data_IF_132611770453
#
_entry.id   IF_132611770453
#
_cell.length_a   1.000
_cell.length_b   1.000
_cell.length_c   1.000
_cell.angle_alpha   90.00
_cell.angle_beta   90.00
_cell.angle_gamma   90.00
#
_symmetry.space_group_name_H-M   'P 1'
#
loop_
_entity.id
_entity.type
_entity.pdbx_description
1 polymer ?
#
# COMPACT_ATOMS: atom_id res chain seq x y z
N UNK A 1 -0.17 16.43 -10.32
CA UNK A 1 1.02 16.00 -9.36
C UNK A 1 1.71 15.16 -10.88
N UNK A 2 2.99 14.66 -10.60
CA UNK A 2 3.56 13.78 -11.59
C UNK A 2 3.54 12.11 -11.04
N UNK A 3 3.36 11.44 -11.56
CA UNK A 3 3.36 9.75 -11.34
C UNK A 3 4.27 9.27 -11.16
N UNK A 4 4.86 8.36 -10.28
CA UNK A 4 6.33 8.21 -9.85
C UNK A 4 6.14 6.78 -10.54
N UNK A 5 5.13 5.80 -11.20
CA UNK A 5 5.34 4.97 -11.67
C UNK A 5 6.22 4.27 -13.17
N UNK A 6 6.49 3.65 -13.14
CA UNK A 6 7.47 2.98 -14.67
C UNK A 6 6.05 2.70 -15.50
N UNK A 7 6.15 3.12 -16.74
CA UNK A 7 5.60 3.20 -17.78
C UNK A 7 4.88 1.63 -18.09
N UNK A 8 5.68 0.59 -17.62
CA UNK A 8 5.41 -0.82 -17.73
C UNK A 8 3.95 -0.47 -16.54
N UNK A 9 4.59 -0.42 -15.55
CA UNK A 9 3.06 0.06 -14.06
C UNK A 9 2.10 0.74 -14.54
N UNK A 10 2.29 1.75 -15.12
CA UNK A 10 0.70 2.20 -15.74
C UNK A 10 0.26 1.48 -16.87
N UNK A 11 0.65 1.37 -17.46
CA UNK A 11 -0.21 0.12 -18.50
C UNK A 11 -0.58 -0.90 -18.25
N UNK A 12 0.33 -1.85 -16.81
CA UNK A 12 -0.81 -2.79 -16.50
C UNK A 12 -1.57 -2.20 -15.57
N UNK A 13 -1.83 -1.49 -14.85
CA UNK A 13 -2.61 -0.56 -14.19
C UNK A 13 -4.06 -0.46 -15.53
N UNK A 14 -3.44 0.47 -16.76
CA UNK A 14 -5.10 1.14 -17.09
C UNK A 14 -5.50 -0.18 -18.16
N UNK A 15 -4.70 -0.89 -18.74
CA UNK A 15 -5.16 -2.65 -19.27
C UNK A 15 -5.68 -3.57 -18.44
N UNK A 16 -5.58 -3.46 -17.17
CA UNK A 16 -6.07 -4.08 -16.31
C UNK A 16 -7.61 -3.53 -15.76
N UNK A 17 -7.64 -2.55 -15.28
CA UNK A 17 -8.85 -1.79 -15.08
C UNK A 17 -9.50 -1.88 -16.32
N UNK A 18 -9.39 -1.45 -17.25
CA UNK A 18 -9.93 -1.38 -18.04
C UNK A 18 -11.27 -2.67 -18.74
N UNK A 19 -10.70 -3.34 -18.02
CA UNK A 19 -11.54 -5.49 -18.03
C UNK A 19 -11.74 -5.30 -16.53
N UNK A 20 -11.32 -4.79 -15.62
CA UNK A 20 -11.64 -5.77 -14.18
C UNK A 20 -11.55 -4.22 -13.52
N UNK A 21 -13.20 -4.03 -13.07
CA UNK A 21 -13.12 -2.44 -12.51
C UNK A 21 -13.72 -3.23 -11.14
N UNK A 22 -13.71 -4.34 -10.69
CA UNK A 22 -14.13 -4.83 -9.07
C UNK A 22 -13.20 -4.73 -8.29
N UNK A 23 -12.03 -4.93 -8.56
CA UNK A 23 -10.29 -4.72 -8.02
C UNK A 23 -10.16 -3.34 -7.64
N UNK A 24 -9.15 -2.51 -6.30
CA UNK A 24 -8.99 -1.62 -6.61
C UNK A 24 -7.60 -1.86 -6.34
N UNK A 25 -6.57 -0.17 -6.98
CA UNK A 25 -5.39 -0.20 -6.36
C UNK A 25 -5.06 0.07 -5.60
N UNK A 26 -4.23 -0.25 -4.51
CA UNK A 26 -4.05 0.01 -3.38
C UNK A 26 -2.39 0.07 -2.82
N UNK A 27 -2.15 0.79 -1.64
CA UNK A 27 -0.48 0.13 -1.26
C UNK A 27 0.39 1.41 -1.94
N UNK A 28 1.36 1.17 -2.29
CA UNK A 28 2.64 1.59 -2.89
C UNK A 28 1.90 2.21 -4.27
N UNK A 29 1.84 1.39 -4.73
CA UNK A 29 1.28 1.87 -6.34
C UNK A 29 0.23 2.97 -6.02
N UNK A 30 -0.59 2.92 -5.65
CA UNK A 30 -1.67 3.75 -5.11
C UNK A 30 -0.76 4.90 -4.89
N UNK A 31 0.01 5.05 -3.69
CA UNK A 31 -0.12 6.66 -3.01
C UNK A 31 1.69 6.76 -4.23
N UNK A 32 2.60 6.27 -4.82
CA UNK A 32 3.19 6.50 -5.61
C UNK A 32 2.66 7.14 -6.93
N UNK A 33 1.85 6.31 -7.54
CA UNK A 33 1.18 6.92 -8.67
C UNK A 33 -0.11 7.92 -9.06
N UNK A 34 -0.81 8.11 -7.84
CA UNK A 34 -1.81 8.82 -8.32
C UNK A 34 -2.40 9.50 -7.50
N UNK A 35 -1.75 8.97 -5.78
CA UNK A 35 -2.05 10.05 -4.86
C UNK A 35 -1.09 11.26 -4.08
N UNK A 36 0.19 10.32 -3.94
CA UNK A 36 0.84 11.59 -3.21
C UNK A 36 2.74 11.78 -4.36
N UNK A 37 3.22 10.61 -5.05
CA UNK A 37 4.28 10.50 -6.06
C UNK A 37 5.22 11.16 -4.71
N UNK A 38 5.15 10.51 -3.62
CA UNK A 38 6.63 10.63 -2.80
C UNK A 38 7.64 9.87 -2.79
N UNK A 39 7.49 8.70 -3.16
CA UNK A 39 8.63 7.70 -3.50
C UNK A 39 8.26 6.63 -4.89
N UNK A 40 9.35 5.90 -4.95
CA UNK A 40 9.09 4.75 -5.99
C UNK A 40 8.53 3.64 -5.37
N UNK A 41 7.80 2.64 -6.43
CA UNK A 41 7.69 1.14 -5.84
C UNK A 41 7.84 0.61 -7.11
N UNK A 42 8.12 -0.94 -6.54
CA UNK A 42 8.32 -2.31 -7.52
C UNK A 42 6.90 -2.73 -8.23
N UNK A 43 5.81 -2.39 -7.18
CA UNK A 43 4.51 -3.35 -6.71
C UNK A 43 3.51 -2.90 -7.18
N UNK A 44 2.60 -3.73 -7.55
CA UNK A 44 0.97 -3.05 -8.07
C UNK A 44 0.25 -4.20 -7.08
N UNK A 45 -0.18 -3.69 -5.75
CA UNK A 45 -1.29 -4.24 -5.00
C UNK A 45 -2.78 -4.04 -5.76
N UNK A 46 -3.19 -5.00 -5.73
CA UNK A 46 -4.72 -4.72 -6.43
C UNK A 46 -5.14 -5.64 -5.78
N UNK A 47 -6.70 -5.25 -4.78
CA UNK A 47 -7.19 -6.02 -3.89
C UNK A 47 -8.45 -6.12 -4.14
N UNK A 48 -9.65 -7.11 -3.79
CA UNK A 48 -10.33 -7.41 -4.31
C UNK A 48 -11.21 -7.78 -3.01
N UNK A 49 -12.31 -7.04 -2.29
CA UNK A 49 -13.06 -7.42 -1.52
C UNK A 49 -14.76 -8.67 -1.92
N UNK A 50 -14.09 -9.58 -2.56
CA UNK A 50 -14.98 -10.63 -3.31
C UNK A 50 -14.03 -12.25 -3.59
N UNK A 51 -14.46 -12.86 -3.86
CA UNK A 51 -13.59 -14.28 -3.93
C UNK A 51 -13.33 -14.51 -5.40
N UNK A 52 -12.80 -13.33 -6.23
CA UNK A 52 -12.42 -13.00 -7.92
C UNK A 52 -11.28 -13.27 -8.21
N UNK A 53 -10.44 -13.87 -7.38
CA UNK A 53 -8.96 -13.71 -7.45
C UNK A 53 -8.68 -14.34 -8.54
N UNK A 54 -9.30 -15.56 -8.75
CA UNK A 54 -8.58 -16.32 -10.30
C UNK A 54 -9.49 -15.33 -11.07
N UNK A 55 -10.71 -14.56 -11.20
CA UNK A 55 -10.81 -13.65 -12.26
C UNK A 55 -10.14 -12.69 -13.01
N UNK A 56 -9.22 -12.11 -10.99
CA UNK A 56 -8.24 -11.09 -11.83
C UNK A 56 -6.71 -11.82 -12.37
N UNK A 57 -6.89 -13.05 -11.59
CA UNK A 57 -5.56 -14.00 -12.85
C UNK A 57 -5.57 -14.27 -14.06
N UNK A 58 -7.46 -14.17 -14.82
CA UNK A 58 -7.27 -14.50 -16.03
C UNK A 58 -7.36 -12.86 -16.56
N UNK A 59 -7.68 -12.43 -16.04
CA UNK A 59 -7.54 -10.45 -16.83
C UNK A 59 -5.63 -10.56 -17.03
N UNK A 60 -5.07 -10.66 -15.56
CA UNK A 60 -3.78 -10.34 -15.53
C UNK A 60 -3.23 -11.13 -16.93
N UNK A 61 -3.43 -11.96 -17.13
CA UNK A 61 -2.73 -12.65 -18.18
C UNK A 61 -2.90 -12.10 -19.77
N UNK A 62 -4.31 -11.68 -19.54
CA UNK A 62 -4.44 -11.21 -20.93
C UNK A 62 -3.98 -9.77 -21.21
N UNK A 63 -3.83 -8.97 -19.67
CA UNK A 63 -2.90 -8.02 -20.15
C UNK A 63 -1.25 -8.25 -20.19
N UNK A 64 -0.57 -9.31 -19.77
CA UNK A 64 0.28 -9.68 -20.23
C UNK A 64 0.98 -9.81 -21.59
N UNK A 65 -0.13 -10.49 -21.86
CA UNK A 65 -0.24 -10.87 -23.26
C UNK A 65 -0.10 -9.27 -24.50
N UNK A 66 -1.16 -8.65 -23.75
CA UNK A 66 -1.50 -7.42 -24.58
C UNK A 66 -0.25 -6.48 -24.35
N UNK A 67 0.83 -6.39 -24.03
CA UNK A 67 1.72 -5.79 -23.04
C UNK A 67 2.84 -6.65 -23.87
N UNK A 68 2.55 -7.94 -24.30
CA UNK A 68 4.06 -8.30 -24.78
C UNK A 68 4.58 -8.97 -24.03
N UNK A 69 4.38 -8.98 -22.39
CA UNK A 69 5.16 -9.17 -21.02
C UNK A 69 5.22 -10.40 -20.94
N UNK A 70 6.31 -11.19 -20.25
CA UNK A 70 6.19 -12.38 -19.81
C UNK A 70 5.80 -12.41 -18.58
N UNK A 71 4.82 -13.51 -17.81
CA UNK A 71 4.41 -13.68 -16.92
C UNK A 71 4.31 -14.85 -15.64
N UNK A 72 5.23 -14.38 -14.62
CA UNK A 72 5.54 -15.53 -14.07
C UNK A 72 4.56 -16.02 -12.47
N UNK A 73 3.78 -16.90 -12.40
CA UNK A 73 3.82 -16.81 -11.29
C UNK A 73 4.31 -17.23 -10.25
N UNK A 74 4.45 -16.43 -8.56
CA UNK A 74 5.56 -16.84 -7.94
C UNK A 74 5.20 -17.20 -6.43
N UNK A 75 3.32 -17.02 -6.42
CA UNK A 75 2.67 -17.08 -5.40
C UNK A 75 1.46 -17.29 -5.89
N UNK A 76 1.14 -18.90 -4.94
CA UNK A 76 -0.60 -19.12 -5.91
C UNK A 76 -1.10 -19.65 -4.86
N UNK A 77 -1.92 -19.21 -4.16
CA UNK A 77 -3.03 -19.37 -2.84
C UNK A 77 -4.52 -19.07 -3.55
N UNK A 78 -5.25 -19.18 -3.03
CA UNK A 78 -6.76 -19.00 -3.24
C UNK A 78 -7.45 -17.59 -3.21
N UNK A 79 -6.76 -16.99 -1.74
CA UNK A 79 -7.03 -15.82 -1.65
C UNK A 79 -5.65 -14.96 -2.08
N UNK A 80 -4.97 -15.26 -2.47
CA UNK A 80 -3.41 -14.78 -2.67
C UNK A 80 -2.61 -14.99 -4.14
N UNK A 81 -2.32 -14.09 -4.80
CA UNK A 81 -1.14 -14.61 -5.60
C UNK A 81 -0.14 -13.45 -6.30
N UNK A 82 0.74 -13.69 -6.61
CA UNK A 82 1.78 -12.64 -6.57
C UNK A 82 2.71 -13.46 -8.64
N UNK A 83 2.52 -12.53 -8.94
CA UNK A 83 3.19 -12.44 -10.34
C UNK A 83 4.77 -11.44 -10.44
N UNK A 84 5.42 -11.95 -11.14
CA UNK A 84 6.25 -11.15 -11.94
C UNK A 84 6.08 -10.46 -13.26
N UNK A 85 5.66 -9.72 -13.61
CA UNK A 85 5.48 -9.41 -15.06
C UNK A 85 6.94 -8.82 -15.91
N UNK A 86 7.13 -9.18 -16.88
CA UNK A 86 8.38 -8.48 -17.13
C UNK A 86 8.59 -8.46 -18.76
N UNK A 87 9.25 -7.43 -18.98
CA UNK A 87 9.34 -6.87 -20.33
C UNK A 87 11.13 -7.23 -21.21
N UNK A 88 11.72 -6.50 -22.19
CA UNK A 88 12.88 -6.80 -22.02
C UNK A 88 13.47 -5.36 -21.19
N UNK A 89 12.65 -4.48 -20.88
CA UNK A 89 13.49 -3.50 -20.57
C UNK A 89 12.60 -2.72 -18.66
N UNK A 90 11.96 -3.77 -17.98
CA UNK A 90 11.62 -3.64 -17.45
C UNK A 90 10.87 -4.53 -16.66
N UNK A 91 10.02 -4.54 -15.52
CA UNK A 91 9.61 -5.58 -14.44
C UNK A 91 8.49 -4.85 -13.07
N UNK A 92 7.73 -5.73 -13.26
CA UNK A 92 6.30 -5.22 -12.39
C UNK A 92 6.19 -6.52 -11.27
N UNK A 93 6.34 -6.69 -10.13
CA UNK A 93 5.31 -7.32 -8.95
C UNK A 93 3.59 -6.85 -8.76
N UNK A 94 3.23 -7.95 -8.80
CA UNK A 94 1.60 -7.71 -9.26
C UNK A 94 1.23 -8.96 -8.34
N UNK A 95 0.54 -7.83 -7.24
CA UNK A 95 -0.42 -9.02 -6.20
C UNK A 95 -1.67 -8.73 -6.26
N UNK A 96 -2.45 -9.95 -6.41
CA UNK A 96 -3.97 -10.06 -6.65
C UNK A 96 -4.69 -10.64 -5.29
N UNK A 97 -4.98 -9.66 -4.46
CA UNK A 97 -5.41 -10.43 -3.25
C UNK A 97 -7.06 -10.25 -2.76
N UNK A 98 -7.53 -11.26 -2.00
CA UNK A 98 -9.14 -11.10 -2.13
C UNK A 98 -8.84 -10.87 -0.16
N UNK A 99 -9.04 -9.09 -0.03
CA UNK A 99 -9.02 -8.62 1.04
C UNK A 99 -10.70 -8.88 2.06
N UNK A 100 -10.25 -9.93 2.88
CA UNK A 100 -11.42 -9.31 3.81
C UNK A 100 -11.62 -9.23 5.00
N UNK A 101 -10.75 -8.01 4.89
CA UNK A 101 -10.66 -7.10 6.43
C UNK A 101 -12.04 -6.16 5.82
N UNK A 102 -12.74 -5.39 6.55
CA UNK A 102 -13.63 -4.79 6.85
C UNK A 102 -13.35 -3.13 5.93
N UNK A 103 -13.94 -2.46 5.45
CA UNK A 103 -13.41 -1.11 4.50
C UNK A 103 -13.81 0.15 5.62
N UNK A 104 -13.18 1.11 5.20
CA UNK A 104 -13.61 2.21 5.42
C UNK A 104 -14.66 2.53 4.32
N UNK A 105 -15.41 4.17 5.40
CA UNK A 105 -16.84 4.47 4.71
C UNK A 105 -16.54 5.85 3.43
N UNK A 106 -14.80 6.33 3.30
CA UNK A 106 -14.74 6.90 2.23
C UNK A 106 -14.32 6.12 0.79
N UNK A 107 -15.02 7.21 -0.11
CA UNK A 107 -15.29 6.27 -1.90
C UNK A 107 -14.47 6.37 -2.12
N UNK A 108 -14.19 5.18 -3.08
CA UNK A 108 -13.07 5.15 -4.20
C UNK A 108 -12.76 6.37 -4.74
N UNK A 109 -11.46 6.37 -5.17
CA UNK A 109 -10.49 7.14 -5.88
C UNK A 109 -10.84 7.15 -7.59
N UNK A 110 -10.87 7.65 -8.39
CA UNK A 110 -11.32 7.20 -9.73
C UNK A 110 -10.20 8.27 -10.40
N UNK A 111 -9.22 7.62 -11.32
CA UNK A 111 -8.34 7.84 -12.34
C UNK A 111 -8.33 7.46 -13.88
N UNK A 112 -9.77 7.64 -14.46
CA UNK A 112 -10.41 7.49 -15.80
C UNK A 112 -11.01 5.91 -15.35
N UNK A 113 -10.01 4.37 -15.59
CA UNK A 113 -10.98 3.55 -15.62
C UNK A 113 -10.26 2.93 -13.99
N UNK A 114 -8.78 3.45 -13.76
CA UNK A 114 -8.52 2.90 -12.60
C UNK A 114 -9.18 3.91 -11.39
N UNK A 115 -9.64 2.29 -10.49
CA UNK A 115 -9.91 2.81 -9.29
C UNK A 115 -8.79 2.21 -8.08
N UNK A 116 -8.92 3.60 -7.09
CA UNK A 116 -7.73 3.56 -6.53
C UNK A 116 -8.13 3.55 -4.88
N UNK A 117 -7.78 2.80 -3.65
CA UNK A 117 -8.61 2.95 -2.39
C UNK A 117 -8.01 4.99 -1.92
N UNK A 118 -8.93 5.35 -1.33
CA UNK A 118 -8.54 6.68 -0.56
C UNK A 118 -7.66 6.82 0.17
N UNK A 119 -6.90 7.89 0.85
CA UNK A 119 -5.69 7.99 0.95
C UNK A 119 -5.78 6.96 2.73
N UNK A 120 -7.07 7.39 3.40
CA UNK A 120 -7.44 7.01 4.79
C UNK A 120 -7.86 5.31 4.96
N UNK A 121 -7.94 5.33 3.71
CA UNK A 121 -7.98 3.24 3.88
C UNK A 121 -6.19 2.78 3.63
N UNK A 122 -6.00 3.52 2.83
CA UNK A 122 -4.40 2.95 2.51
C UNK A 122 -3.62 3.49 3.89
N UNK A 123 -4.09 4.39 4.54
CA UNK A 123 -2.92 4.73 6.58
C UNK A 123 -3.50 3.27 7.20
N UNK A 124 -4.76 3.43 6.68
CA UNK A 124 -5.18 2.17 7.97
C UNK A 124 -4.68 0.88 7.50
N UNK A 125 -4.37 0.69 5.72
CA UNK A 125 -3.66 -0.69 5.85
C UNK A 125 -2.20 -0.53 6.09
N UNK A 126 -1.57 0.87 6.43
CA UNK A 126 0.04 0.67 6.71
C UNK A 126 0.05 0.95 7.80
N UNK A 127 -0.95 0.87 9.04
CA UNK A 127 -1.05 0.61 10.16
C UNK A 127 -0.89 -0.89 10.81
N UNK A 128 -1.95 -1.43 10.02
CA UNK A 128 -1.93 -2.79 10.52
C UNK A 128 -0.69 -3.50 9.73
N UNK A 129 -0.15 -3.03 8.49
CA UNK A 129 1.22 -3.54 8.12
C UNK A 129 2.27 -3.49 8.83
N UNK A 130 2.18 -2.00 9.75
CA UNK A 130 3.57 -1.76 10.90
C UNK A 130 2.99 -3.05 11.93
N UNK A 131 2.11 -3.66 12.39
CA UNK A 131 2.18 -3.96 13.32
C UNK A 131 2.93 -5.97 12.72
N UNK A 132 2.93 -5.79 11.35
CA UNK A 132 3.42 -7.30 10.99
C UNK A 132 4.90 -7.26 10.49
N UNK A 133 5.21 -6.30 10.30
CA UNK A 133 6.75 -6.27 9.63
C UNK A 133 7.50 -4.77 10.23
N UNK A 134 8.32 -4.62 9.96
CA UNK A 134 8.97 -2.99 10.26
C UNK A 134 9.86 -2.75 9.03
N UNK A 135 9.26 -2.46 8.25
CA UNK A 135 9.66 -1.77 6.95
C UNK A 135 9.58 -0.55 6.66
N UNK A 136 11.07 0.37 6.34
CA UNK A 136 10.96 1.61 6.19
C UNK A 136 10.38 2.50 5.17
N UNK A 137 9.43 1.62 4.03
CA UNK A 137 8.60 2.09 3.07
C UNK A 137 7.49 2.36 3.97
N UNK A 138 7.06 1.67 4.87
CA UNK A 138 5.73 1.68 5.39
C UNK A 138 5.58 2.61 6.36
N UNK A 139 6.60 2.94 7.39
CA UNK A 139 6.46 4.19 7.82
C UNK A 139 6.61 5.63 6.90
N UNK A 140 7.41 5.53 6.01
CA UNK A 140 7.56 6.89 4.77
C UNK A 140 6.10 7.12 4.54
N UNK A 141 5.59 6.12 4.11
CA UNK A 141 4.11 6.19 3.70
C UNK A 141 3.28 7.05 4.74
N UNK A 142 3.58 6.34 5.99
CA UNK A 142 2.58 6.90 6.68
C UNK A 142 2.87 8.35 7.27
N UNK A 143 3.97 8.92 7.05
CA UNK A 143 4.45 10.20 6.82
C UNK A 143 4.17 10.90 6.01
N UNK A 144 4.01 10.75 4.59
CA UNK A 144 3.82 11.28 3.52
C UNK A 144 2.63 11.42 3.84
N UNK A 145 1.28 10.63 3.96
CA UNK A 145 0.08 10.31 4.33
C UNK A 145 0.06 11.27 5.37
N UNK A 146 0.59 11.84 6.52
CA UNK A 146 0.09 12.87 7.66
C UNK A 146 0.52 13.84 7.20
N UNK A 147 1.45 14.29 6.55
CA UNK A 147 1.82 15.55 5.50
C UNK A 147 0.59 15.88 4.64
N UNK A 148 0.10 15.33 4.13
CA UNK A 148 -1.02 15.39 3.17
C UNK A 148 -2.51 16.14 3.74
N UNK A 149 -2.24 15.87 5.28
CA UNK A 149 -3.62 16.04 6.14
C UNK A 149 -4.31 14.51 6.69
N UNK A 150 -3.95 13.32 6.23
CA UNK A 150 -4.46 12.29 6.78
C UNK A 150 -3.73 11.84 8.42
N UNK A 151 -4.12 12.39 9.13
CA UNK A 151 -3.40 11.68 10.85
C UNK A 151 -3.96 10.34 10.80
N UNK A 152 -2.67 9.78 11.43
CA UNK A 152 -3.24 8.61 12.01
C UNK A 152 -4.15 8.55 12.81
N UNK A 153 -4.80 9.32 14.02
CA UNK A 153 -5.87 9.24 14.66
C UNK A 153 -7.34 9.09 14.23
N UNK A 154 -6.88 9.59 13.02
CA UNK A 154 -8.74 9.16 12.10
C UNK A 154 -8.43 7.68 11.72
N UNK A 155 -7.31 7.35 11.43
CA UNK A 155 -7.36 5.91 10.40
C UNK A 155 -7.30 4.76 12.11
N UNK A 156 -6.73 5.15 12.73
CA UNK A 156 -6.75 4.03 13.97
C UNK A 156 -7.96 3.28 13.98
N UNK A 157 -8.82 4.03 14.38
CA UNK A 157 -10.32 2.72 14.46
C UNK A 157 -10.91 2.00 13.27
N UNK A 158 -9.95 2.88 12.23
CA UNK A 158 -10.48 1.66 10.82
C UNK A 158 -9.37 0.21 11.07
N UNK A 159 -8.13 0.73 10.65
CA UNK A 159 -7.21 -0.29 11.84
C UNK A 159 -7.53 -1.62 12.38
N UNK A 160 -7.91 -0.87 13.69
CA UNK A 160 -8.45 -1.70 14.57
C UNK A 160 -9.34 -2.61 14.44
N UNK A 161 -10.32 -2.21 13.29
CA UNK A 161 -11.31 -3.06 12.67
C UNK A 161 -11.08 -4.36 11.56
N UNK A 162 -9.72 -3.29 10.97
CA UNK A 162 -9.27 -4.61 10.07
C UNK A 162 -8.39 -5.86 10.85
N UNK A 163 -7.41 -5.67 12.05
CA UNK A 163 -6.97 -5.89 12.63
C UNK A 163 -7.27 -6.05 14.33
N UNK A 164 -8.06 -7.04 14.84
CA UNK A 164 -8.68 -7.06 16.53
C UNK A 164 -7.50 -6.42 17.36
N UNK A 165 -6.00 -7.16 16.80
CA UNK A 165 -4.58 -7.15 17.83
C UNK A 165 -4.22 -5.16 17.73
N UNK A 166 -4.86 -4.58 16.59
CA UNK A 166 -3.86 -3.22 16.57
C UNK A 166 -5.08 -2.28 17.87
N UNK A 167 -3.85 -2.27 18.89
CA UNK A 167 -4.35 -0.99 19.54
C UNK A 167 -3.68 -0.01 19.65
N UNK A 168 -3.51 1.30 19.73
CA UNK A 168 -2.62 2.47 19.79
C UNK A 168 -1.36 1.90 21.02
N UNK A 169 -1.59 1.09 22.01
CA UNK A 169 -0.86 0.70 22.87
C UNK A 169 0.67 -0.29 22.35
N UNK A 170 -0.15 -1.18 21.31
CA UNK A 170 0.57 -2.38 20.33
C UNK A 170 0.95 -1.82 19.68
N UNK A 171 0.42 -1.07 19.34
CA UNK A 171 1.24 0.24 18.09
C UNK A 171 2.42 0.59 18.58
N UNK A 172 2.11 0.82 19.57
CA UNK A 172 3.12 2.50 20.19
C UNK A 172 4.47 1.31 20.54
N UNK A 173 3.92 0.38 21.21
CA UNK A 173 5.60 -1.29 21.73
C UNK A 173 6.12 -1.27 20.21
N UNK A 174 5.02 -1.76 19.19
CA UNK A 174 5.78 -2.08 17.85
C UNK A 174 6.75 -1.57 17.64
N UNK A 175 6.64 -0.50 17.27
CA UNK A 175 7.27 0.98 16.73
C UNK A 175 8.51 1.44 17.50
N UNK A 176 8.18 1.02 18.46
CA UNK A 176 9.32 1.50 19.89
C UNK A 176 10.82 0.43 19.65
N UNK A 177 10.41 -0.74 18.72
CA UNK A 177 11.35 -1.82 18.18
C UNK A 177 12.09 -1.17 17.18
N UNK A 178 11.69 -0.20 16.40
CA UNK A 178 12.60 -0.37 15.11
C UNK A 178 13.66 1.08 15.62
N UNK A 179 14.74 0.01 14.55
CA UNK A 179 15.77 1.14 14.90
C UNK A 179 16.21 1.50 13.81
N UNK A 180 16.30 2.89 13.88
CA UNK A 180 17.13 3.92 12.18
C UNK A 180 18.27 4.01 12.45
N UNK A 181 19.61 3.02 11.90
CA UNK A 181 20.79 3.84 11.48
C UNK A 181 20.62 5.20 11.32
N UNK A 182 21.97 5.48 10.69
CA UNK A 182 22.36 7.17 10.36
C UNK A 182 22.40 6.82 8.63
N UNK A 183 23.23 5.74 8.64
CA UNK A 183 23.31 5.04 7.27
C UNK A 183 22.07 4.28 6.37
N UNK A 184 21.12 4.40 7.07
CA UNK A 184 19.71 3.60 6.32
C UNK A 184 19.01 4.28 5.44
N UNK A 185 19.20 2.89 4.34
CA UNK A 185 18.34 3.76 2.93
C UNK A 185 17.09 4.02 3.23
N UNK A 186 16.58 5.05 3.11
CA UNK A 186 15.56 5.75 3.62
C UNK A 186 14.37 6.14 2.15
N UNK A 187 13.63 5.72 1.59
CA UNK A 187 13.18 5.92 0.32
C UNK A 187 12.17 7.20 0.70
N UNK A 188 12.13 7.83 -0.67
CA UNK A 188 11.45 9.28 -0.72
C UNK A 188 12.07 10.18 -0.20
N UNK A 189 13.62 10.15 -0.52
CA UNK A 189 14.28 11.53 -0.34
C UNK A 189 14.14 12.14 1.35
N UNK A 190 13.34 11.20 1.82
CA UNK A 190 13.30 11.14 3.65
C UNK A 190 14.61 10.77 4.31
N UNK A 191 15.47 12.03 5.00
CA UNK A 191 16.82 11.25 5.84
C UNK A 191 16.56 10.19 6.76
N UNK A 192 17.22 9.72 7.38
CA UNK A 192 17.23 9.05 8.87
C UNK A 192 16.62 9.80 9.87
N UNK A 193 17.63 11.32 9.78
CA UNK A 193 17.38 11.98 11.26
C UNK A 193 15.20 12.30 11.07
N UNK A 194 15.45 12.67 9.98
CA UNK A 194 13.63 12.85 9.96
C UNK A 194 12.54 12.21 10.13
N UNK A 195 12.71 10.87 9.52
CA UNK A 195 12.24 9.36 9.69
C UNK A 195 12.26 9.06 11.42
N UNK A 196 13.21 8.97 12.02
CA UNK A 196 13.48 8.83 13.26
C UNK A 196 12.90 9.74 14.35
N UNK A 197 12.53 11.02 13.57
CA UNK A 197 12.05 12.02 14.77
C UNK A 197 10.27 11.44 14.35
N UNK A 198 10.01 11.61 13.26
CA UNK A 198 8.74 11.25 13.14
C UNK A 198 8.29 10.28 13.92
N UNK A 199 9.24 9.27 13.92
CA UNK A 199 8.54 7.80 14.76
C UNK A 199 8.86 7.96 16.19
N UNK A 200 9.54 8.96 16.59
CA UNK A 200 9.22 9.30 17.80
C UNK A 200 7.95 10.46 18.61
N UNK A 201 7.96 10.63 17.30
CA UNK A 201 6.29 11.95 17.78
C UNK A 201 5.10 10.44 17.19
N UNK A 202 5.63 9.86 16.89
CA UNK A 202 4.11 8.63 16.32
C UNK A 202 4.10 7.71 17.74
N UNK A 203 5.03 7.49 18.19
CA UNK A 203 5.20 7.14 19.65
C UNK A 203 3.89 7.34 20.66
N UNK A 204 5.07 8.99 20.76
CA UNK A 204 3.93 9.56 21.43
C UNK A 204 2.89 10.05 21.59
N UNK A 205 2.31 10.15 20.26
CA UNK A 205 1.00 10.93 20.21
C UNK A 205 0.02 9.23 19.93
N UNK A 206 0.71 7.53 19.42
CA UNK A 206 -0.13 6.47 20.26
C UNK A 206 0.26 6.60 21.74
N UNK A 207 1.45 6.91 22.16
CA UNK A 207 0.86 6.64 23.37
C UNK A 207 0.21 7.68 24.70
N UNK A 208 -0.59 8.81 24.29
CA UNK A 208 -1.68 9.49 24.75
C UNK A 208 -2.60 8.74 24.85
N UNK A 209 -3.09 8.12 23.11
CA UNK A 209 -4.28 7.68 22.63
C UNK A 209 -4.36 6.61 23.54
N UNK A 210 -3.53 5.47 23.76
CA UNK A 210 -3.42 4.51 24.85
C UNK A 210 -3.86 4.98 26.18
N UNK A 211 -3.63 6.27 26.75
CA UNK A 211 -3.86 6.47 28.47
C UNK A 211 -4.64 8.11 28.27
N UNK A 212 -5.49 8.59 27.90
CA UNK A 212 -6.37 9.53 27.43
C UNK A 212 -5.81 9.43 29.57
N UNK A 213 -5.60 10.89 29.34
CA UNK A 213 -5.19 11.48 30.64
C UNK A 213 -6.96 12.23 31.23
#
# INVERSE_FOLDING_TARGET
MRSLLTDLQLRIAEEFFAREQRFVLTGGGALAGFLLGHRTTSDLDLFVHAPLVESGDRVLREVASALGASIEAKISAPDFKRYLLSTASDSCVVDLVHDRAPTGDAPKVRFGAIVVDPPEEILANKLVTLLSRNELRDLVDVLALERAGYPIEGAVPLAARKDGGLTPAQLGWVLSQITIGDDAAVPGGVSAAELRRFLLELQHRLGRMAWPS
#
